data_IF_841389776261
#
_entry.id   IF_841389776261
#
_cell.length_a   1.000
_cell.length_b   1.000
_cell.length_c   1.000
_cell.angle_alpha   90.00
_cell.angle_beta   90.00
_cell.angle_gamma   90.00
#
_symmetry.space_group_name_H-M   'P 1'
#
loop_
_entity.id
_entity.type
_entity.pdbx_description
1 polymer ?
#
# COMPACT_ATOMS: atom_id res chain seq x y z
N UNK A 1 -5.55 19.32 0.69
CA UNK A 1 -6.33 18.13 0.43
C UNK A 1 -6.53 18.17 -0.86
N UNK A 2 -5.87 16.85 -1.14
CA UNK A 2 -6.62 16.44 -2.60
C UNK A 2 -7.69 16.45 -3.02
N UNK A 3 -8.14 16.89 -3.92
CA UNK A 3 -9.62 16.94 -4.19
C UNK A 3 -9.62 15.55 -6.07
N UNK A 4 -10.73 14.85 -5.35
CA UNK A 4 -11.09 13.55 -6.54
C UNK A 4 -10.06 13.90 -8.25
N UNK A 5 -10.72 14.93 -8.39
CA UNK A 5 -10.49 15.62 -9.84
C UNK A 5 -8.84 15.69 -10.08
N UNK A 6 -8.46 16.20 -8.92
CA UNK A 6 -6.59 16.43 -9.07
C UNK A 6 -5.92 15.09 -8.87
N UNK A 7 -6.50 14.35 -8.49
CA UNK A 7 -5.75 12.30 -8.58
C UNK A 7 -5.81 12.37 -9.95
N UNK A 8 -7.21 12.04 -10.17
CA UNK A 8 -7.45 11.30 -11.55
C UNK A 8 -6.61 12.23 -12.66
N UNK A 9 -6.68 13.62 -12.72
CA UNK A 9 -6.14 14.54 -13.82
C UNK A 9 -4.24 13.94 -13.75
N UNK A 10 -3.86 14.24 -12.68
CA UNK A 10 -2.81 13.62 -12.32
C UNK A 10 -1.92 12.29 -12.59
N UNK A 11 -2.77 11.10 -12.14
CA UNK A 11 -2.92 9.76 -12.31
C UNK A 11 -3.01 9.62 -13.83
N UNK A 12 -3.93 10.06 -14.67
CA UNK A 12 -4.06 9.93 -15.96
C UNK A 12 -3.22 10.21 -17.12
N UNK A 13 -3.11 11.14 -16.78
CA UNK A 13 -1.70 12.11 -17.63
C UNK A 13 -0.15 10.79 -17.07
N UNK A 14 0.25 10.76 -16.00
CA UNK A 14 0.72 10.11 -15.50
C UNK A 14 0.88 8.57 -16.29
N UNK A 15 -0.45 7.60 -16.74
CA UNK A 15 -0.65 6.94 -17.43
C UNK A 15 -0.41 7.22 -18.98
N UNK A 16 -0.64 8.25 -19.44
CA UNK A 16 -0.70 8.46 -20.97
C UNK A 16 1.22 8.38 -21.00
N UNK A 17 1.97 8.70 -19.66
CA UNK A 17 3.05 8.60 -20.15
C UNK A 17 3.80 7.62 -19.91
N UNK A 18 3.22 6.89 -19.46
CA UNK A 18 3.74 4.94 -19.07
C UNK A 18 3.96 4.15 -17.67
N UNK A 19 3.18 5.03 -16.95
CA UNK A 19 3.02 4.38 -15.46
C UNK A 19 2.15 3.96 -15.85
N UNK A 20 2.59 2.39 -15.16
CA UNK A 20 1.59 0.63 -15.33
C UNK A 20 0.28 0.96 -13.83
N UNK A 21 1.09 1.45 -12.73
CA UNK A 21 0.06 1.41 -11.76
C UNK A 21 0.41 1.95 -10.82
N UNK A 22 -0.80 2.29 -10.21
CA UNK A 22 -1.28 3.61 -9.58
C UNK A 22 -1.57 2.51 -7.79
N UNK A 23 -1.12 3.25 -6.69
CA UNK A 23 -1.73 2.36 -5.30
C UNK A 23 -2.33 3.76 -4.50
N UNK A 24 -3.19 3.31 -4.20
CA UNK A 24 -4.37 4.54 -3.01
C UNK A 24 -4.23 4.27 -1.96
N UNK A 25 -3.73 5.07 -0.94
CA UNK A 25 -3.17 4.26 0.56
C UNK A 25 -2.72 6.22 0.88
N UNK A 26 -2.56 5.56 2.32
CA UNK A 26 -2.61 6.66 3.49
C UNK A 26 -3.65 7.34 4.07
N UNK A 27 -3.88 7.30 5.33
CA UNK A 27 -5.14 7.67 6.17
C UNK A 27 -6.04 6.24 5.63
N UNK A 28 -7.51 6.51 5.63
CA UNK A 28 -8.13 4.88 5.40
C UNK A 28 -8.84 5.83 3.72
N UNK A 29 -8.74 4.95 2.87
CA UNK A 29 -8.67 5.27 1.81
C UNK A 29 -10.56 5.54 1.46
N UNK A 30 -11.32 4.42 1.87
CA UNK A 30 -12.90 4.34 1.55
C UNK A 30 -13.20 5.25 2.05
N UNK A 31 -12.90 5.79 3.59
CA UNK A 31 -13.64 7.10 4.41
C UNK A 31 -13.27 8.52 3.32
N UNK A 32 -12.47 8.52 2.19
CA UNK A 32 -11.88 9.82 1.53
C UNK A 32 -13.61 9.24 0.48
N UNK A 33 -13.75 10.73 0.14
CA UNK A 33 -15.09 11.27 -0.26
C UNK A 33 -14.71 11.22 -1.80
N UNK A 34 -15.21 10.64 -2.53
CA UNK A 34 -15.03 10.72 -4.31
C UNK A 34 -13.35 9.34 -4.26
N UNK A 35 -13.45 8.52 -4.13
CA UNK A 35 -12.31 7.41 -3.54
C UNK A 35 -13.01 6.50 -4.86
N UNK A 36 -14.29 5.95 -4.75
CA UNK A 36 -14.92 5.45 -6.22
C UNK A 36 -14.82 6.16 -7.38
N UNK A 37 -14.59 7.23 -7.31
CA UNK A 37 -14.52 8.33 -8.83
C UNK A 37 -13.43 8.39 -9.33
N UNK A 38 -12.64 7.91 -7.99
CA UNK A 38 -10.64 7.70 -8.57
C UNK A 38 -10.62 6.31 -9.44
N UNK A 39 -10.86 5.18 -8.36
CA UNK A 39 -10.84 4.13 -9.29
C UNK A 39 -11.94 4.11 -10.46
N UNK A 40 -13.12 4.44 -10.40
CA UNK A 40 -13.76 3.70 -11.73
C UNK A 40 -12.99 5.04 -12.89
N UNK A 41 -12.80 5.76 -12.80
CA UNK A 41 -11.27 6.71 -13.98
C UNK A 41 -10.29 6.09 -14.03
N UNK A 42 -9.88 5.30 -13.29
CA UNK A 42 -8.43 4.78 -13.32
C UNK A 42 -8.47 3.30 -13.73
N UNK A 43 -9.22 2.89 -13.15
CA UNK A 43 -9.50 1.55 -13.72
C UNK A 43 -10.30 1.04 -15.19
N UNK A 44 -10.27 0.45 -16.40
CA UNK A 44 -9.13 -0.08 -16.06
C UNK A 44 -7.67 0.36 -17.32
N UNK A 45 -7.42 1.42 -16.66
CA UNK A 45 -6.27 2.70 -17.36
C UNK A 45 -4.97 1.77 -16.80
N UNK A 46 -4.81 1.37 -15.93
CA UNK A 46 -3.39 1.00 -15.09
C UNK A 46 -4.05 -0.42 -14.35
N UNK A 47 -2.86 -1.32 -14.09
CA UNK A 47 -3.08 -1.60 -12.68
C UNK A 47 -3.58 -1.32 -11.32
N UNK A 48 -4.68 -1.15 -10.71
CA UNK A 48 -5.22 -0.39 -9.91
C UNK A 48 -5.28 -1.29 -8.27
N UNK A 49 -4.22 -0.53 -7.23
CA UNK A 49 -4.62 -0.97 -5.99
C UNK A 49 -4.44 -0.20 -4.97
N UNK A 50 -5.46 -1.23 -3.55
CA UNK A 50 -5.94 0.16 -2.90
C UNK A 50 -5.50 -0.32 -1.32
N UNK A 51 -4.90 0.06 -0.32
CA UNK A 51 -4.53 -0.28 0.96
C UNK A 51 -5.80 0.41 1.79
N UNK A 52 -6.12 -0.51 2.56
CA UNK A 52 -7.02 0.21 3.81
C UNK A 52 -7.00 -0.82 4.89
N UNK A 53 -7.49 -0.51 6.22
CA UNK A 53 -7.70 -1.02 7.61
C UNK A 53 -8.64 -2.31 7.31
N UNK A 54 -9.45 -1.84 5.90
CA UNK A 54 -10.57 -2.72 6.03
C UNK A 54 -11.90 -2.27 7.13
N UNK A 55 -11.50 -1.65 7.80
CA UNK A 55 -12.86 -0.81 8.59
C UNK A 55 -14.49 -0.84 7.50
N UNK A 56 -14.39 0.00 6.69
CA UNK A 56 -15.04 0.93 6.07
C UNK A 56 -15.94 -0.20 5.48
N UNK A 57 -15.25 -1.29 4.80
CA UNK A 57 -15.80 -2.26 4.22
C UNK A 57 -16.68 -3.60 4.83
N UNK A 58 -16.81 -3.23 6.08
CA UNK A 58 -17.49 -3.52 7.05
C UNK A 58 -19.00 -3.46 6.96
N UNK A 59 -19.47 -1.90 6.42
CA UNK A 59 -20.82 -1.69 6.26
C UNK A 59 -20.71 -1.86 4.76
N UNK A 60 -22.22 -2.54 4.37
CA UNK A 60 -22.86 -2.80 3.03
C UNK A 60 -22.86 -1.95 2.28
N UNK A 61 -23.22 -0.77 2.41
CA UNK A 61 -23.08 0.47 1.48
C UNK A 61 -21.83 0.37 0.59
N UNK A 62 -20.48 0.66 1.51
CA UNK A 62 -19.18 0.33 0.75
C UNK A 62 -18.81 -0.62 -0.02
N UNK A 63 -19.06 -1.82 1.01
CA UNK A 63 -18.66 -3.24 -0.05
C UNK A 63 -19.78 -3.35 -1.39
N UNK A 64 -20.69 -3.08 -1.21
CA UNK A 64 -21.91 -2.64 -2.56
C UNK A 64 -21.02 -1.48 -3.34
N UNK A 65 -20.64 -0.72 -3.11
CA UNK A 65 -19.80 -0.16 -4.08
C UNK A 65 -18.58 -0.19 -5.00
N UNK A 66 -17.75 -1.10 -3.54
CA UNK A 66 -16.76 -1.68 -4.13
C UNK A 66 -16.54 -3.03 -4.94
N UNK A 67 -17.91 -3.69 -5.05
CA UNK A 67 -18.25 -4.47 -5.99
C UNK A 67 -18.55 -4.32 -7.55
N UNK A 68 -19.44 -2.97 -7.23
CA UNK A 68 -19.57 -1.78 -8.50
C UNK A 68 -18.25 -1.51 -9.58
N UNK A 69 -17.73 -0.79 -8.73
CA UNK A 69 -15.95 0.13 -8.78
C UNK A 69 -14.88 -0.32 -7.99
N UNK A 70 -14.82 -1.85 -8.78
CA UNK A 70 -13.85 -2.70 -8.17
C UNK A 70 -12.52 -2.25 -8.28
N UNK A 71 -11.26 -2.23 -7.84
CA UNK A 71 -9.89 -1.87 -7.99
C UNK A 71 -9.39 -3.27 -8.39
N UNK A 72 -7.77 -3.53 -9.28
CA UNK A 72 -7.04 -5.22 -9.25
C UNK A 72 -7.27 -5.42 -8.08
N UNK A 73 -6.84 -4.69 -7.31
CA UNK A 73 -6.55 -5.42 -5.58
C UNK A 73 -6.63 -4.99 -4.79
N UNK A 74 -6.85 -5.28 -3.45
CA UNK A 74 -6.75 -4.78 -2.31
C UNK A 74 -5.81 -5.51 -1.06
N UNK A 75 -5.17 -4.27 -0.59
CA UNK A 75 -4.20 -4.77 0.45
C UNK A 75 -4.94 -4.44 1.80
N UNK A 76 -5.02 -5.87 2.74
CA UNK A 76 -5.84 -5.15 4.28
C UNK A 76 -4.30 -4.97 5.48
N UNK A 77 -5.05 -4.19 5.76
CA UNK A 77 -3.33 -4.04 6.88
C UNK A 77 -3.78 -4.19 7.95
N UNK A 78 -3.10 -5.69 8.61
CA UNK A 78 -3.10 -5.79 9.87
C UNK A 78 -1.97 -4.86 10.50
N UNK A 79 -2.17 -4.29 11.78
CA UNK A 79 -1.29 -2.65 12.30
C UNK A 79 -1.12 -3.89 14.09
N UNK A 80 -1.86 -4.53 14.39
CA UNK A 80 -1.74 -5.49 15.81
C UNK A 80 -1.75 -6.82 15.65
N UNK A 81 -0.40 -7.47 15.11
CA UNK A 81 -0.68 -8.73 15.08
C UNK A 81 -0.76 -10.04 16.18
N UNK A 82 -0.92 -8.72 17.66
CA UNK A 82 -1.48 -9.39 18.78
C UNK A 82 -2.80 -9.41 19.46
N UNK A 83 -3.53 -8.20 18.42
CA UNK A 83 -5.12 -8.40 18.43
C UNK A 83 -5.44 -9.56 17.78
N UNK A 84 -6.09 -10.48 18.29
CA UNK A 84 -6.85 -11.75 18.09
C UNK A 84 -8.58 -10.96 17.15
N UNK A 85 -8.64 -10.12 17.74
CA UNK A 85 -10.29 -9.71 16.48
C UNK A 85 -10.13 -8.51 15.59
N UNK A 86 -8.52 -8.04 15.46
CA UNK A 86 -8.51 -7.22 14.08
C UNK A 86 -7.52 -8.48 13.24
N UNK A 87 -7.00 -9.27 13.67
CA UNK A 87 -6.67 -10.61 12.84
C UNK A 87 -7.95 -11.49 12.32
N UNK A 88 -8.80 -11.57 13.34
CA UNK A 88 -10.22 -12.77 12.57
C UNK A 88 -10.82 -11.54 12.21
N UNK A 89 -11.08 -9.98 12.17
CA UNK A 89 -11.93 -9.48 11.31
C UNK A 89 -11.31 -9.80 9.63
N UNK A 90 -9.78 -9.04 9.81
CA UNK A 90 -9.27 -9.08 8.16
C UNK A 90 -9.38 -10.33 7.58
N UNK A 91 -9.19 -11.71 8.86
CA UNK A 91 -9.35 -12.61 7.83
C UNK A 91 -10.84 -13.02 7.48
N UNK A 92 -11.94 -12.60 7.88
CA UNK A 92 -12.81 -12.81 6.89
C UNK A 92 -12.73 -11.71 6.16
N UNK A 93 -12.80 -10.76 6.38
CA UNK A 93 -12.25 -9.60 4.87
C UNK A 93 -12.19 -10.00 3.45
N UNK A 94 -10.24 -10.70 4.16
CA UNK A 94 -9.49 -11.34 3.14
C UNK A 94 -10.42 -12.59 2.65
N UNK A 95 -10.89 -13.67 2.94
CA UNK A 95 -12.40 -14.67 2.65
C UNK A 95 -13.51 -13.79 1.08
N UNK A 96 -14.08 -13.01 2.32
CA UNK A 96 -15.08 -12.27 1.28
C UNK A 96 -14.20 -11.73 0.10
N UNK A 97 -13.67 -11.01 0.02
CA UNK A 97 -12.41 -10.83 -1.21
C UNK A 97 -12.42 -12.05 -1.86
N UNK A 98 -11.68 -12.82 -1.43
CA UNK A 98 -11.08 -13.81 -2.43
C UNK A 98 -12.42 -14.44 -3.43
N UNK A 99 -13.76 -14.39 -2.69
CA UNK A 99 -15.02 -15.32 -3.52
C UNK A 99 -15.58 -13.50 -4.73
N UNK A 100 -14.44 -12.27 -5.15
CA UNK A 100 -14.56 -11.39 -5.91
C UNK A 100 -13.79 -11.69 -6.72
N UNK A 101 -13.55 -10.85 -7.95
CA UNK A 101 -12.54 -10.79 -8.71
C UNK A 101 -11.34 -9.85 -8.43
N UNK A 102 -11.85 -9.31 -7.40
CA UNK A 102 -10.73 -8.11 -6.76
C UNK A 102 -9.60 -9.47 -6.00
N UNK A 103 -8.37 -8.99 -6.11
CA UNK A 103 -7.31 -10.32 -5.74
C UNK A 103 -6.78 -9.07 -4.69
N UNK A 104 -7.00 -10.02 -3.94
CA UNK A 104 -6.57 -10.22 -2.00
C UNK A 104 -5.09 -10.12 -1.86
N UNK A 105 -4.82 -8.93 -0.91
CA UNK A 105 -3.55 -9.09 -0.41
C UNK A 105 -3.75 -8.46 1.13
N UNK A 106 -2.20 -8.83 1.65
CA UNK A 106 -2.31 -9.05 3.55
C UNK A 106 -0.87 -7.73 3.35
N UNK A 107 -0.92 -6.60 4.34
CA UNK A 107 -0.25 -5.89 4.34
C UNK A 107 0.12 -6.44 5.98
N UNK A 108 1.17 -6.60 6.34
CA UNK A 108 0.91 -7.33 7.60
C UNK A 108 2.60 -6.69 8.60
N UNK A 109 2.10 -5.85 9.46
CA UNK A 109 2.82 -4.70 10.24
C UNK A 109 3.89 -5.76 10.96
N UNK A 110 4.90 -5.43 11.21
CA UNK A 110 5.79 -6.58 11.72
C UNK A 110 6.70 -5.40 13.19
N UNK A 111 7.02 -5.64 14.10
CA UNK A 111 7.73 -5.09 15.39
C UNK A 111 8.70 -5.86 15.83
N UNK A 112 9.90 -5.60 15.68
CA UNK A 112 11.11 -6.38 16.23
C UNK A 112 11.24 -7.09 17.50
N UNK A 113 10.42 -6.55 18.65
CA UNK A 113 9.93 -7.27 19.78
C UNK A 113 8.78 -8.33 19.90
N UNK A 114 8.23 -8.53 18.69
CA UNK A 114 6.89 -9.03 18.63
C UNK A 114 6.95 -10.03 17.27
N UNK A 115 7.96 -10.64 16.75
CA UNK A 115 8.05 -11.40 15.78
C UNK A 115 7.13 -12.95 16.08
N UNK A 116 7.13 -13.18 16.95
CA UNK A 116 6.20 -14.52 17.07
C UNK A 116 4.55 -14.48 16.80
N UNK A 117 4.25 -12.88 17.26
CA UNK A 117 3.01 -13.21 16.79
C UNK A 117 2.61 -12.41 15.56
N UNK A 118 3.74 -11.84 15.00
CA UNK A 118 3.72 -11.89 13.51
C UNK A 118 3.89 -12.78 12.18
N UNK A 119 4.66 -14.02 12.97
CA UNK A 119 5.01 -15.19 12.42
C UNK A 119 3.44 -16.32 12.71
N UNK A 120 3.13 -16.17 13.51
CA UNK A 120 1.95 -16.77 13.56
C UNK A 120 0.59 -16.42 12.64
N UNK A 121 0.70 -14.71 12.63
CA UNK A 121 -0.43 -14.22 11.99
C UNK A 121 0.27 -14.72 10.06
N UNK A 122 1.28 -14.49 9.60
CA UNK A 122 2.16 -14.79 8.71
C UNK A 122 1.67 -16.47 8.50
N UNK A 123 1.80 -17.65 8.92
CA UNK A 123 1.67 -18.94 9.12
C UNK A 123 0.08 -18.71 8.67
N UNK A 124 -0.70 -18.16 9.55
CA UNK A 124 -2.49 -18.45 9.51
C UNK A 124 -2.91 -18.46 8.33
N UNK A 125 -2.18 -16.59 7.47
CA UNK A 125 -2.38 -16.04 6.53
C UNK A 125 -2.02 -17.44 5.14
N UNK A 126 -1.40 -17.84 5.12
CA UNK A 126 -0.64 -19.27 3.96
C UNK A 126 -1.87 -19.90 3.78
N UNK A 127 -2.77 -20.02 4.21
CA UNK A 127 -3.70 -21.21 4.50
C UNK A 127 -4.99 -20.51 3.37
N UNK A 128 -4.84 -18.53 3.20
CA UNK A 128 -5.63 -18.49 2.30
C UNK A 128 -4.86 -17.51 1.22
N UNK A 129 -4.07 -17.54 1.04
CA UNK A 129 -2.76 -16.58 0.51
C UNK A 129 -1.78 -16.54 0.35
N UNK A 130 -1.36 -16.49 -0.87
CA UNK A 130 -0.24 -16.85 -1.20
C UNK A 130 1.05 -16.49 -0.61
N UNK A 131 2.06 -16.68 -0.16
CA UNK A 131 3.71 -15.92 0.00
C UNK A 131 3.66 -14.46 -0.93
N UNK A 132 3.36 -14.38 -2.25
CA UNK A 132 3.04 -12.90 -2.86
C UNK A 132 2.14 -11.95 -2.77
N UNK A 133 1.41 -12.23 -2.01
CA UNK A 133 0.08 -11.86 -1.41
C UNK A 133 0.44 -10.79 -0.17
N UNK A 134 1.52 -11.22 0.92
CA UNK A 134 1.33 -11.20 2.10
C UNK A 134 2.72 -10.24 2.20
N UNK A 135 3.07 -8.67 2.09
CA UNK A 135 4.04 -8.00 2.63
C UNK A 135 4.09 -7.44 4.18
N UNK A 136 5.46 -8.15 4.39
CA UNK A 136 5.63 -7.54 5.91
C UNK A 136 6.27 -6.03 5.92
N UNK A 137 5.55 -5.56 6.60
CA UNK A 137 5.64 -4.38 6.54
C UNK A 137 6.62 -3.97 7.93
N UNK A 138 7.72 -3.20 8.04
CA UNK A 138 8.09 -2.99 9.35
C UNK A 138 8.01 -2.05 9.71
N UNK A 139 7.37 -1.94 10.70
CA UNK A 139 6.75 -0.49 12.19
C UNK A 139 7.94 0.16 11.80
N UNK A 140 8.18 1.62 11.70
CA UNK A 140 9.18 2.73 12.20
C UNK A 140 8.53 3.89 12.66
N UNK A 141 9.78 4.70 13.15
CA UNK A 141 10.97 4.49 12.78
C UNK A 141 11.38 3.83 14.56
N UNK A 142 10.06 3.31 15.31
CA UNK A 142 10.85 2.75 16.45
C UNK A 142 10.41 1.10 16.26
N UNK A 143 11.38 0.09 17.00
CA UNK A 143 11.08 -1.42 17.04
C UNK A 143 10.99 -1.56 15.32
N UNK A 144 12.38 -1.13 14.75
CA UNK A 144 12.19 -1.49 13.47
C UNK A 144 13.00 -3.47 13.15
N UNK A 145 12.20 -4.03 12.18
CA UNK A 145 13.04 -5.14 12.45
C UNK A 145 13.93 -5.32 11.30
N UNK A 146 15.05 -6.32 11.56
CA UNK A 146 15.98 -6.28 10.64
C UNK A 146 15.30 -7.32 9.56
N UNK A 147 15.76 -7.35 8.04
CA UNK A 147 15.90 -8.24 6.65
C UNK A 147 15.73 -9.64 7.55
N UNK A 148 16.88 -9.85 8.40
CA UNK A 148 16.92 -11.50 8.97
C UNK A 148 15.70 -11.78 10.04
N UNK A 149 14.88 -10.63 10.51
CA UNK A 149 13.60 -10.67 11.20
C UNK A 149 12.59 -10.93 11.08
N UNK A 150 12.80 -10.10 9.61
CA UNK A 150 11.43 -10.38 8.56
C UNK A 150 11.32 -11.93 7.63
N UNK A 151 12.59 -12.48 7.75
CA UNK A 151 13.00 -13.80 6.92
C UNK A 151 12.60 -15.23 7.90
N UNK A 152 12.72 -14.94 9.32
CA UNK A 152 12.37 -15.58 10.32
C UNK A 152 10.65 -15.62 10.40
N UNK A 153 10.08 -14.29 10.27
CA UNK A 153 8.81 -14.30 10.35
C UNK A 153 8.18 -14.85 9.14
N UNK A 154 8.42 -15.03 7.73
CA UNK A 154 7.93 -15.25 6.51
C UNK A 154 8.19 -16.94 6.88
N UNK A 155 9.56 -17.35 7.56
CA UNK A 155 9.98 -19.20 7.58
C UNK A 155 10.64 -19.40 6.70
N UNK A 156 11.09 -18.64 5.56
CA UNK A 156 11.70 -19.10 4.52
C UNK A 156 11.79 -18.14 3.28
N UNK A 157 12.60 -18.06 2.30
CA UNK A 157 12.34 -16.80 1.50
C UNK A 157 11.80 -17.81 0.18
N UNK A 158 11.26 -17.15 -1.25
CA UNK A 158 10.85 -15.68 -1.10
C UNK A 158 9.81 -15.35 -0.19
N UNK A 159 9.64 -13.85 0.58
CA UNK A 159 9.01 -13.01 0.86
C UNK A 159 8.88 -11.95 0.13
N UNK A 160 7.89 -10.87 0.67
CA UNK A 160 7.42 -9.81 0.15
C UNK A 160 8.00 -8.87 1.33
N UNK A 161 8.90 -7.53 1.09
CA UNK A 161 8.97 -6.60 2.01
C UNK A 161 9.34 -5.38 1.33
N UNK A 162 9.35 -4.26 1.58
CA UNK A 162 9.61 -2.97 0.99
C UNK A 162 10.90 -3.44 0.93
N UNK A 163 11.94 -2.96 -0.04
CA UNK A 163 12.72 -3.43 -1.04
C UNK A 163 14.26 -3.03 -0.30
N UNK A 164 13.79 -1.39 0.42
CA UNK A 164 14.73 -0.95 1.41
C UNK A 164 15.51 -1.13 2.38
N UNK A 165 14.74 -2.54 3.19
CA UNK A 165 15.48 -3.51 3.77
C UNK A 165 16.62 -4.41 3.59
N UNK A 166 15.87 -5.05 2.07
CA UNK A 166 17.12 -5.86 1.37
C UNK A 166 17.66 -4.96 0.28
N UNK A 167 17.47 -4.16 -0.65
CA UNK A 167 18.09 -3.51 -0.99
C UNK A 167 17.44 -2.52 -1.72
N UNK A 168 18.02 -1.18 -1.10
CA UNK A 168 17.19 0.15 -2.18
C UNK A 168 18.00 0.57 -3.48
N UNK A 169 17.65 -0.31 -4.44
CA UNK A 169 18.43 0.08 -5.58
C UNK A 169 17.80 0.81 -6.85
N UNK A 170 16.67 1.25 -6.81
CA UNK A 170 15.97 1.63 -8.00
C UNK A 170 14.94 2.51 -7.27
N UNK A 171 15.14 3.63 -6.64
CA UNK A 171 14.42 4.47 -6.52
C UNK A 171 13.08 4.70 -7.68
N UNK A 172 13.96 5.03 -8.71
CA UNK A 172 13.45 5.74 -10.09
C UNK A 172 12.05 4.89 -10.73
N UNK A 173 12.18 3.46 -9.86
CA UNK A 173 10.68 2.79 -10.02
C UNK A 173 9.35 3.34 -9.17
N UNK A 174 9.58 3.85 -8.16
CA UNK A 174 8.53 4.29 -7.51
C UNK A 174 8.41 5.72 -6.91
N UNK A 175 7.58 6.03 -6.96
CA UNK A 175 7.11 7.33 -6.30
C UNK A 175 5.93 7.38 -5.50
N UNK A 176 6.24 8.07 -4.12
CA UNK A 176 4.97 8.55 -3.93
C UNK A 176 4.66 9.74 -3.80
N UNK A 177 3.41 10.33 -3.51
CA UNK A 177 2.66 11.30 -3.32
C UNK A 177 1.88 11.75 -2.13
N UNK A 178 2.61 12.56 -1.24
CA UNK A 178 1.91 12.55 0.15
C UNK A 178 0.42 13.56 0.11
N UNK A 179 -0.40 13.45 1.28
CA UNK A 179 -1.98 14.06 1.28
C UNK A 179 -1.60 15.73 0.75
N UNK A 180 -0.19 16.33 1.55
CA UNK A 180 -0.07 17.94 1.65
C UNK A 180 0.95 17.79 0.50
N UNK A 181 0.48 17.10 -0.84
CA UNK A 181 1.20 17.38 -2.11
C UNK A 181 3.22 17.19 -2.22
N UNK A 182 3.06 16.79 -1.23
CA UNK A 182 4.73 16.35 -1.75
C UNK A 182 5.15 14.98 -2.33
N UNK A 183 6.31 15.07 -3.02
CA UNK A 183 6.80 14.22 -3.98
C UNK A 183 7.82 13.22 -2.87
N UNK A 184 8.14 12.03 -3.03
CA UNK A 184 9.22 11.10 -2.79
C UNK A 184 9.55 10.42 -3.33
N UNK A 185 11.06 9.98 -3.84
CA UNK A 185 11.39 8.70 -4.04
C UNK A 185 10.87 7.47 -3.46
N UNK A 186 9.90 7.47 -2.11
CA UNK A 186 9.65 6.45 -1.20
C UNK A 186 8.90 6.96 -0.55
N UNK A 187 7.94 5.88 0.45
CA UNK A 187 7.17 6.40 0.99
C UNK A 187 8.14 6.31 2.44
N UNK A 188 9.21 5.73 2.82
CA UNK A 188 10.13 5.58 3.92
C UNK A 188 11.36 6.90 4.34
N UNK A 189 12.20 7.08 2.81
CA UNK A 189 12.74 7.87 2.54
C UNK A 189 12.59 9.45 3.14
N UNK A 190 13.51 10.36 3.63
CA UNK A 190 13.52 11.28 3.71
C UNK A 190 13.71 12.48 2.41
N UNK A 191 13.59 13.63 2.54
CA UNK A 191 13.83 14.19 0.93
C UNK A 191 12.57 14.21 0.43
N UNK A 192 11.87 15.33 0.06
CA UNK A 192 10.45 15.85 0.10
C UNK A 192 10.37 17.14 -0.76
N UNK A 193 9.93 16.98 -2.03
CA UNK A 193 9.67 17.82 -2.95
C UNK A 193 8.34 18.51 -3.48
N UNK A 194 7.59 20.04 -3.32
CA UNK A 194 6.75 20.15 -3.84
C UNK A 194 6.21 19.68 -5.21
N UNK A 195 5.18 19.10 -5.33
CA UNK A 195 4.66 19.29 -7.00
C UNK A 195 3.53 20.78 -6.81
N UNK A 196 4.04 21.18 -7.59
CA UNK A 196 3.21 22.81 -7.95
C UNK A 196 2.44 21.93 -9.42
N UNK A 197 2.91 21.40 -10.43
CA UNK A 197 1.94 21.13 -11.50
C UNK A 197 1.24 19.61 -11.28
N UNK A 198 -0.18 19.66 -11.56
CA UNK A 198 -0.70 18.10 -11.67
C UNK A 198 -0.79 17.63 -13.03
N UNK A 199 0.20 17.26 -12.94
CA UNK A 199 0.91 16.57 -14.39
C UNK A 199 1.87 15.45 -14.56
N UNK A 200 2.49 14.92 -15.18
CA UNK A 200 3.99 13.98 -15.46
C UNK A 200 5.38 15.40 -15.61
N UNK A 201 5.24 16.24 -16.05
CA UNK A 201 5.95 17.14 -16.05
C UNK A 201 6.18 17.52 -14.72
N UNK A 202 5.22 18.23 -14.10
CA UNK A 202 5.39 18.89 -12.86
C UNK A 202 5.98 17.53 -11.49
N UNK A 203 5.86 16.31 -11.66
CA UNK A 203 5.79 14.96 -11.24
C UNK A 203 7.39 15.08 -11.04
N UNK A 204 8.25 15.04 -12.27
CA UNK A 204 9.58 14.95 -12.69
C UNK A 204 9.97 15.88 -12.16
N UNK A 205 9.69 17.25 -12.71
CA UNK A 205 10.10 18.40 -12.27
C UNK A 205 10.25 17.99 -10.38
N UNK A 206 9.49 18.01 -9.46
CA UNK A 206 9.29 17.56 -8.46
C UNK A 206 10.91 16.67 -7.79
N UNK A 207 10.61 15.39 -8.58
CA UNK A 207 11.50 14.34 -8.77
C UNK A 207 12.77 14.94 -8.68
N UNK A 208 13.61 15.79 -9.42
CA UNK A 208 14.80 16.23 -9.59
C UNK A 208 15.33 16.52 -8.34
N UNK A 209 14.31 17.97 -7.49
CA UNK A 209 14.28 18.21 -6.43
C UNK A 209 14.73 17.55 -4.92
N UNK A 210 13.95 16.49 -5.14
CA UNK A 210 14.11 14.77 -3.93
C UNK A 210 15.25 14.96 -3.68
N UNK A 211 16.21 15.44 -2.30
CA UNK A 211 17.24 14.71 -1.97
C UNK A 211 17.10 13.40 -1.48
N UNK A 212 17.88 12.20 -2.08
CA UNK A 212 17.89 11.24 -1.80
C UNK A 212 18.84 10.66 -0.40
N UNK A 213 17.79 10.42 0.37
CA UNK A 213 18.97 10.14 1.12
C UNK A 213 18.31 8.27 1.82
N UNK A 214 19.40 7.20 2.14
CA UNK A 214 19.02 6.23 2.87
C UNK A 214 18.42 6.44 3.58
N UNK A 215 17.42 5.06 3.96
CA UNK A 215 16.87 5.25 5.02
C UNK A 215 18.07 4.53 5.85
N UNK A 216 18.17 5.07 7.14
CA UNK A 216 18.69 4.40 8.43
C UNK A 216 20.33 4.64 8.70
N UNK A 217 20.61 5.99 7.89
CA UNK A 217 21.42 6.61 8.32
C UNK A 217 21.23 7.97 9.41
#
# INVERSE_FOLDING_TARGET
MWRPSEVIRLATDCIAHGVRAVSLGGGEPFEYDGVFDIIRALYPRCYLTVTTNGLPLEHDAVWLQLLRDAPDKIHVTIHRPHDADEVRRVEGLIRRLAATPIKPGLNLLVESDRLPEATAVFARFLGLLTRQQIILVPRRPDRTPSARQLAEVAGREPFQAPACLTRCLRPERFVSISWDKQVNSCSYAGGKAPLHSLDHAGLLDALSRVTWQRCGS
#
